data_IF_201495084937
#
_entry.id   IF_201495084937
#
_cell.length_a   1.000
_cell.length_b   1.000
_cell.length_c   1.000
_cell.angle_alpha   90.00
_cell.angle_beta   90.00
_cell.angle_gamma   90.00
#
_symmetry.space_group_name_H-M   'P 1'
#
loop_
_entity.id
_entity.type
_entity.pdbx_description
1 polymer ?
#
# COMPACT_ATOMS: atom_id res chain seq x y z
N UNK A 1 9.79 2.41 -28.54
CA UNK A 1 9.69 1.76 -27.40
C UNK A 1 10.01 2.41 -26.14
N UNK A 2 9.45 3.49 -25.38
CA UNK A 2 9.34 3.53 -24.12
C UNK A 2 9.93 3.18 -23.65
N UNK A 3 11.30 2.69 -22.66
CA UNK A 3 11.50 1.74 -21.53
C UNK A 3 10.44 2.08 -20.04
N UNK A 4 9.48 0.96 -19.86
CA UNK A 4 8.74 1.75 -18.78
C UNK A 4 9.71 1.85 -17.40
N UNK A 5 9.17 3.14 -16.79
CA UNK A 5 10.37 3.18 -15.71
C UNK A 5 9.96 2.73 -14.19
N UNK A 6 10.92 1.79 -13.33
CA UNK A 6 10.87 0.87 -13.04
C UNK A 6 10.55 1.48 -11.98
N UNK A 7 9.65 1.09 -10.54
CA UNK A 7 9.80 1.82 -9.31
C UNK A 7 10.62 0.95 -8.57
N UNK A 8 11.35 1.85 -7.39
CA UNK A 8 12.25 1.32 -6.28
C UNK A 8 11.68 1.48 -5.12
N UNK A 9 11.77 0.11 -4.27
CA UNK A 9 11.08 0.35 -3.02
C UNK A 9 12.25 0.58 -1.80
N UNK A 10 11.78 1.30 -1.21
CA UNK A 10 12.86 1.37 0.07
C UNK A 10 12.41 1.79 1.41
N UNK A 11 13.24 0.45 2.07
CA UNK A 11 12.61 0.50 3.32
C UNK A 11 13.11 1.92 4.37
N UNK A 12 12.41 3.23 4.42
CA UNK A 12 12.55 4.28 5.72
C UNK A 12 12.51 3.47 6.86
N UNK A 13 14.20 3.18 7.27
CA UNK A 13 14.17 2.65 8.95
C UNK A 13 14.85 3.55 9.49
N UNK A 14 15.21 4.72 8.99
CA UNK A 14 15.75 6.16 9.91
C UNK A 14 14.66 6.84 10.06
N UNK A 15 14.78 7.77 11.10
CA UNK A 15 13.75 8.54 11.23
C UNK A 15 13.45 9.90 10.72
N UNK A 16 14.70 10.20 10.18
CA UNK A 16 14.38 10.99 8.81
C UNK A 16 13.77 10.75 8.01
N UNK A 17 13.70 9.75 7.43
CA UNK A 17 13.19 9.12 6.27
C UNK A 17 12.07 8.55 6.65
N UNK A 18 11.35 8.56 7.69
CA UNK A 18 9.95 8.49 8.35
C UNK A 18 9.57 9.63 8.30
N UNK A 19 9.92 10.51 9.15
CA UNK A 19 9.67 11.92 8.69
C UNK A 19 9.46 12.95 7.62
N UNK A 20 10.30 12.45 6.50
CA UNK A 20 10.10 13.08 5.19
C UNK A 20 8.96 12.41 4.32
N UNK A 21 8.80 10.77 4.95
CA UNK A 21 7.70 10.44 4.30
C UNK A 21 6.44 10.96 4.93
N UNK A 22 6.37 11.40 6.12
CA UNK A 22 4.68 12.05 6.83
C UNK A 22 4.73 13.42 6.01
N UNK A 23 5.55 13.87 5.64
CA UNK A 23 5.04 15.62 5.24
C UNK A 23 4.44 15.22 4.04
N UNK A 24 4.69 13.86 3.52
CA UNK A 24 3.69 13.46 1.77
C UNK A 24 2.46 13.77 2.11
N UNK A 25 1.52 14.83 1.60
CA UNK A 25 0.45 15.24 1.89
C UNK A 25 -0.63 14.50 0.95
N UNK A 26 -0.96 12.94 1.80
CA UNK A 26 -1.70 12.10 0.91
C UNK A 26 -2.60 11.35 2.13
N UNK A 27 -4.10 10.76 1.64
CA UNK A 27 -4.26 9.94 2.73
C UNK A 27 -4.08 8.46 2.16
N UNK A 28 -3.84 7.79 3.30
CA UNK A 28 -3.58 6.31 3.01
C UNK A 28 -4.75 5.45 3.08
N UNK A 29 -4.62 4.62 2.01
CA UNK A 29 -5.80 3.17 1.67
C UNK A 29 -5.43 2.39 3.12
N UNK A 30 -6.38 2.39 3.79
CA UNK A 30 -6.25 1.50 5.64
C UNK A 30 -7.54 0.60 5.58
N UNK A 31 -7.35 0.55 6.48
CA UNK A 31 -8.82 -0.67 7.09
C UNK A 31 -10.06 0.46 7.85
N UNK A 32 -8.82 1.46 8.77
CA UNK A 32 -9.55 2.43 9.19
C UNK A 32 -9.99 3.73 8.77
N UNK A 33 -10.98 4.76 9.08
CA UNK A 33 -11.22 6.01 8.75
C UNK A 33 -10.36 7.06 9.59
N UNK A 34 -9.82 6.63 10.75
CA UNK A 34 -9.30 7.66 11.59
C UNK A 34 -8.18 7.65 11.53
N UNK A 35 -7.32 6.65 10.55
CA UNK A 35 -5.65 6.95 9.91
C UNK A 35 -5.98 8.12 9.28
N UNK A 36 -5.08 9.25 9.77
CA UNK A 36 -4.47 10.33 8.94
C UNK A 36 -2.86 9.89 8.65
N UNK A 37 -2.43 10.36 7.78
CA UNK A 37 -1.19 10.45 7.65
C UNK A 37 -0.23 11.33 7.99
N UNK A 38 -0.22 11.16 8.99
CA UNK A 38 0.92 12.00 9.81
C UNK A 38 1.96 11.27 10.54
N UNK A 39 2.69 11.73 10.95
CA UNK A 39 3.96 11.05 11.75
C UNK A 39 3.63 10.07 13.18
N UNK A 40 3.02 10.59 13.89
CA UNK A 40 2.77 10.18 15.01
C UNK A 40 1.75 8.69 14.70
N UNK A 41 0.83 8.73 13.63
CA UNK A 41 0.25 7.38 13.25
C UNK A 41 1.19 6.34 12.32
N UNK A 42 2.23 7.08 11.84
CA UNK A 42 3.25 6.06 11.21
C UNK A 42 3.59 5.27 11.52
N UNK A 43 4.00 6.30 12.73
CA UNK A 43 5.51 5.88 13.94
C UNK A 43 4.53 4.73 14.74
N UNK A 44 3.75 4.73 15.42
CA UNK A 44 2.93 3.74 15.92
C UNK A 44 2.49 2.69 14.81
N UNK A 45 2.72 2.64 13.67
CA UNK A 45 2.27 1.39 12.84
C UNK A 45 3.41 1.12 12.63
N UNK A 46 4.53 1.46 13.04
CA UNK A 46 6.34 0.77 12.57
C UNK A 46 6.35 0.35 13.99
N UNK A 47 5.65 0.80 15.37
CA UNK A 47 6.13 0.21 16.50
C UNK A 47 5.30 -1.33 16.51
N UNK A 48 4.18 -1.27 15.89
CA UNK A 48 3.20 -2.49 16.03
C UNK A 48 3.52 -3.92 14.71
N UNK A 49 4.65 -3.67 14.13
CA UNK A 49 5.20 -4.73 13.06
C UNK A 49 4.85 -4.25 12.06
N UNK A 50 4.61 -2.84 11.64
CA UNK A 50 4.27 -2.33 10.04
C UNK A 50 5.93 -1.94 9.89
N UNK A 51 6.02 -2.16 8.48
CA UNK A 51 7.15 -1.60 7.86
C UNK A 51 6.91 -0.69 6.57
N UNK A 52 7.25 0.33 6.31
CA UNK A 52 7.23 1.55 5.81
C UNK A 52 8.23 1.84 4.86
N UNK A 53 7.81 1.50 3.81
CA UNK A 53 8.62 2.11 2.40
C UNK A 53 8.27 3.22 1.84
N UNK A 54 9.31 3.91 1.02
CA UNK A 54 9.41 4.97 -0.02
C UNK A 54 9.14 4.48 -1.35
N UNK A 55 8.24 4.68 -2.31
CA UNK A 55 8.19 4.19 -3.51
C UNK A 55 8.61 5.10 -4.45
N UNK A 56 9.81 4.89 -5.41
CA UNK A 56 10.61 5.88 -5.68
C UNK A 56 10.81 5.68 -7.55
N UNK A 57 10.64 6.65 -8.02
CA UNK A 57 11.19 7.13 -9.49
C UNK A 57 12.29 8.09 -9.43
N UNK A 58 13.20 7.96 -9.78
CA UNK A 58 14.27 8.54 -10.60
C UNK A 58 14.53 9.60 -9.12
N UNK A 59 14.61 8.83 -8.13
CA UNK A 59 14.66 9.66 -6.88
C UNK A 59 14.03 10.72 -6.27
N UNK A 60 12.80 10.46 -6.60
CA UNK A 60 11.56 11.36 -6.92
C UNK A 60 10.53 10.38 -6.02
N UNK A 61 9.98 11.04 -4.75
CA UNK A 61 9.23 9.77 -4.03
C UNK A 61 7.92 10.13 -4.55
N UNK A 62 6.97 8.71 -4.97
CA UNK A 62 6.03 9.11 -5.82
C UNK A 62 4.52 8.40 -5.21
N UNK A 63 4.83 7.35 -3.68
CA UNK A 63 4.22 6.89 -2.84
C UNK A 63 4.62 6.64 -2.08
N UNK A 64 3.71 5.71 -1.22
CA UNK A 64 4.43 5.58 0.25
C UNK A 64 3.78 3.67 0.24
N UNK A 65 4.18 2.58 1.11
CA UNK A 65 3.70 1.66 1.22
C UNK A 65 4.08 1.32 2.39
N UNK A 66 2.95 0.54 3.43
CA UNK A 66 2.96 -0.10 4.23
C UNK A 66 2.98 -2.07 4.40
N UNK A 67 3.62 -2.07 5.04
CA UNK A 67 3.05 -3.76 5.11
C UNK A 67 3.92 -4.43 6.46
N UNK A 68 2.98 -5.07 6.55
CA UNK A 68 2.78 -6.29 7.73
C UNK A 68 2.55 -7.73 7.54
N UNK A 69 3.62 -8.20 8.11
CA UNK A 69 3.48 -10.06 7.76
C UNK A 69 2.67 -9.93 9.48
N UNK A 70 1.38 -11.44 8.93
CA UNK A 70 0.97 -11.99 10.32
C UNK A 70 0.58 -13.27 10.02
N UNK A 71 1.62 -13.90 10.06
CA UNK A 71 1.36 -16.03 9.98
C UNK A 71 1.69 -15.92 8.67
N UNK A 72 0.52 -16.48 7.61
CA UNK A 72 0.32 -16.92 6.25
C UNK A 72 -0.02 -15.61 5.51
N UNK A 73 -0.22 -14.65 6.20
CA UNK A 73 -1.18 -13.17 5.70
C UNK A 73 -0.14 -11.93 5.69
N UNK A 74 0.05 -11.30 4.79
CA UNK A 74 0.89 -9.78 4.08
C UNK A 74 -0.40 -8.84 4.21
N UNK A 75 -0.23 -8.33 5.50
CA UNK A 75 -1.19 -6.81 5.39
C UNK A 75 -0.55 -5.55 4.69
N UNK A 76 -1.70 -5.01 3.66
CA UNK A 76 -0.76 -3.57 3.01
C UNK A 76 -1.77 -2.95 3.29
N UNK A 77 -1.16 -1.32 3.08
CA UNK A 77 -1.79 -0.34 3.26
C UNK A 77 -0.82 0.54 2.57
N UNK A 78 -1.49 2.00 1.47
CA UNK A 78 -0.87 2.35 0.79
C UNK A 78 -1.37 3.75 -0.01
N UNK A 79 -0.41 5.14 -0.06
CA UNK A 79 -0.81 6.22 0.00
C UNK A 79 -1.22 6.23 -2.04
N UNK A 80 -2.11 6.94 -2.47
CA UNK A 80 -2.23 7.37 -4.00
C UNK A 80 -0.96 7.43 -4.18
N UNK A 81 -0.78 6.96 -5.70
CA UNK A 81 0.44 7.85 -6.60
C UNK A 81 0.07 9.25 -6.75
N UNK A 82 1.29 9.56 -6.91
CA UNK A 82 1.42 11.46 -6.89
C UNK A 82 0.23 11.79 -7.99
N UNK A 83 -0.05 12.47 -8.10
CA UNK A 83 -1.03 12.80 -9.38
C UNK A 83 0.06 13.47 -10.32
N UNK A 84 0.92 13.99 -10.53
CA UNK A 84 1.94 14.13 -11.42
C UNK A 84 2.60 12.44 -12.52
N UNK A 85 2.58 11.75 -11.55
CA UNK A 85 2.81 10.05 -11.90
C UNK A 85 1.80 9.10 -11.95
N UNK A 86 0.49 9.53 -12.30
CA UNK A 86 -0.05 8.61 -12.37
C UNK A 86 -0.21 8.32 -14.35
N UNK A 87 -1.17 7.28 -14.33
CA UNK A 87 -1.20 7.16 -15.58
C UNK A 87 -0.19 5.95 -16.44
N UNK A 88 1.37 6.21 -15.05
CA UNK A 88 2.06 4.98 -15.81
C UNK A 88 2.41 3.29 -15.38
N UNK A 89 1.42 3.01 -15.04
CA UNK A 89 1.10 1.49 -14.76
C UNK A 89 1.83 1.57 -12.96
N UNK A 90 2.10 2.38 -12.15
CA UNK A 90 3.06 2.46 -11.18
C UNK A 90 1.94 1.42 -10.04
N UNK A 91 0.80 1.68 -10.26
CA UNK A 91 -0.55 0.89 -9.34
C UNK A 91 0.00 -0.67 -9.21
N UNK A 92 0.29 -0.98 -10.71
CA UNK A 92 0.41 -2.62 -11.17
C UNK A 92 1.70 -2.72 -9.94
N UNK A 93 2.74 -2.21 -10.17
CA UNK A 93 4.08 -2.27 -9.88
C UNK A 93 4.08 -2.65 -8.33
N UNK A 94 3.39 -1.41 -7.73
CA UNK A 94 2.73 -1.96 -6.20
C UNK A 94 2.47 -3.22 -5.82
N UNK A 95 1.15 -3.51 -6.44
CA UNK A 95 0.86 -4.40 -6.73
C UNK A 95 1.70 -5.83 -6.52
N UNK A 96 2.65 -6.15 -7.36
CA UNK A 96 3.76 -6.91 -7.78
C UNK A 96 4.52 -6.79 -6.49
N UNK A 97 4.92 -5.47 -6.42
CA UNK A 97 6.05 -5.71 -5.22
C UNK A 97 5.29 -6.39 -4.21
N UNK A 98 3.86 -6.27 -3.32
CA UNK A 98 3.43 -7.04 -2.16
C UNK A 98 3.58 -8.92 -2.89
N UNK A 99 3.21 -8.96 -3.50
CA UNK A 99 3.68 -10.59 -4.28
C UNK A 99 4.25 -10.88 -4.20
N UNK A 100 5.67 -10.16 -4.54
CA UNK A 100 7.17 -10.55 -4.30
C UNK A 100 7.43 -10.89 -3.03
N UNK A 101 6.95 -9.71 -2.25
CA UNK A 101 7.28 -9.70 -0.80
C UNK A 101 6.81 -10.61 0.15
N UNK A 102 5.63 -11.34 -0.76
CA UNK A 102 4.91 -12.50 -0.19
C UNK A 102 5.57 -13.48 -0.26
N UNK A 103 5.89 -13.69 -1.84
CA UNK A 103 6.73 -14.82 -1.97
C UNK A 103 8.06 -14.84 -1.61
N UNK A 104 9.01 -14.18 -1.10
CA UNK A 104 10.21 -13.58 -0.42
C UNK A 104 10.04 -14.26 1.21
N UNK A 105 8.62 -14.33 1.79
CA UNK A 105 8.89 -15.04 3.14
C UNK A 105 7.95 -16.04 3.10
N UNK A 106 7.53 -16.77 2.05
CA UNK A 106 6.54 -17.65 2.22
C UNK A 106 5.00 -17.43 2.64
N UNK A 107 4.91 -16.47 2.57
CA UNK A 107 3.31 -15.97 2.71
C UNK A 107 2.10 -16.36 1.60
N UNK A 108 1.26 -16.58 2.07
CA UNK A 108 0.10 -17.22 1.00
C UNK A 108 -0.70 -16.39 0.70
N UNK A 109 -0.84 -15.72 1.19
CA UNK A 109 -2.06 -14.49 1.45
C UNK A 109 -1.93 -13.04 1.27
N UNK A 110 -2.49 -11.94 0.27
CA UNK A 110 -2.14 -10.74 0.26
C UNK A 110 -3.58 -10.48 0.93
N UNK A 111 -3.39 -9.08 1.85
CA UNK A 111 -4.34 -7.99 1.54
C UNK A 111 -4.78 -6.89 1.86
N UNK A 112 -5.48 -6.20 1.07
CA UNK A 112 -5.28 -4.97 1.01
C UNK A 112 -6.95 -4.40 1.34
N UNK A 113 -6.99 -3.06 1.43
CA UNK A 113 -8.24 -2.26 1.75
C UNK A 113 -8.55 -1.00 1.02
N UNK A 114 -9.55 -0.78 0.56
CA UNK A 114 -10.52 -0.36 -0.59
C UNK A 114 -11.51 0.66 0.06
N UNK A 115 -11.92 1.51 -0.10
CA UNK A 115 -12.61 2.70 0.13
C UNK A 115 -14.08 2.04 -1.04
N UNK A 116 -15.28 1.54 -0.76
CA UNK A 116 -16.18 1.03 -1.80
C UNK A 116 -16.54 2.00 -2.91
N UNK A 117 -16.63 3.50 -2.87
CA UNK A 117 -16.46 4.02 -3.86
C UNK A 117 -15.19 4.36 -4.65
N UNK A 118 -14.08 3.69 -4.76
CA UNK A 118 -12.94 3.91 -4.92
C UNK A 118 -12.82 2.71 -6.49
N UNK A 119 -13.69 3.15 -7.57
CA UNK A 119 -14.20 2.39 -8.56
C UNK A 119 -12.58 2.05 -8.81
N UNK A 120 -11.54 3.00 -9.27
CA UNK A 120 -10.57 3.01 -9.82
C UNK A 120 -9.48 1.56 -9.32
N UNK A 121 -9.36 1.78 -8.05
CA UNK A 121 -8.95 0.65 -6.70
C UNK A 121 -10.08 -0.52 -6.68
N UNK A 122 -11.14 -0.48 -6.97
CA UNK A 122 -11.72 -2.00 -7.20
C UNK A 122 -11.30 -2.36 -8.56
N UNK A 123 -11.06 -2.13 -10.17
CA UNK A 123 -11.36 -2.46 -10.68
C UNK A 123 -9.56 -3.42 -11.03
N UNK A 124 -8.60 -1.98 -10.23
CA UNK A 124 -7.18 -2.60 -10.08
C UNK A 124 -6.87 -3.97 -9.42
N UNK A 125 -8.21 -4.13 -8.38
CA UNK A 125 -7.69 -5.35 -7.25
C UNK A 125 -8.34 -6.74 -8.31
N UNK A 126 -9.60 -6.46 -8.97
CA UNK A 126 -10.05 -7.22 -9.54
C UNK A 126 -9.02 -7.69 -11.25
N UNK A 127 -8.25 -6.45 -11.71
CA UNK A 127 -7.27 -6.84 -12.43
C UNK A 127 -6.05 -7.97 -12.25
N UNK A 128 -5.77 -8.12 -10.91
CA UNK A 128 -4.64 -8.53 -9.97
C UNK A 128 -5.22 -10.13 -9.78
N UNK A 129 -6.51 -9.94 -9.89
CA UNK A 129 -7.27 -11.60 -8.90
C UNK A 129 -7.27 -11.32 -7.31
N UNK A 130 -7.17 -10.26 -7.08
CA UNK A 130 -7.92 -10.03 -5.75
C UNK A 130 -9.60 -10.19 -5.51
N UNK A 131 -10.07 -11.26 -4.61
CA UNK A 131 -11.41 -11.20 -4.12
C UNK A 131 -11.59 -10.27 -3.08
N UNK A 132 -12.81 -10.02 -2.86
CA UNK A 132 -13.52 -9.58 -1.54
C UNK A 132 -13.75 -10.62 -0.42
N UNK A 133 -12.78 -10.42 0.59
CA UNK A 133 -13.33 -11.18 1.71
C UNK A 133 -14.84 -11.39 2.18
N UNK A 134 -15.50 -10.45 2.05
CA UNK A 134 -16.97 -10.40 2.85
C UNK A 134 -16.50 -9.65 4.57
N UNK A 135 -15.32 -9.11 4.67
CA UNK A 135 -14.71 -8.49 5.43
C UNK A 135 -15.25 -7.07 5.30
N UNK A 136 -15.81 -6.03 6.31
CA UNK A 136 -16.48 -4.82 5.88
C UNK A 136 -15.30 -3.81 7.00
N UNK A 137 -14.85 -2.88 6.72
CA UNK A 137 -14.42 -2.35 8.18
C UNK A 137 -15.04 -0.39 8.03
N UNK A 138 -14.39 0.21 8.64
CA UNK A 138 -15.09 1.79 8.89
C UNK A 138 -16.55 1.98 9.32
N UNK A 139 -16.89 3.24 9.40
CA UNK A 139 -18.02 3.87 9.74
C UNK A 139 -18.79 3.52 8.45
N UNK A 140 -20.20 2.69 8.49
CA UNK A 140 -20.48 2.00 8.35
C UNK A 140 -20.49 1.10 6.90
N UNK A 141 -19.14 0.29 7.54
CA UNK A 141 -18.90 -0.80 6.56
C UNK A 141 -18.41 -0.02 4.83
N UNK A 142 -17.93 1.56 5.04
CA UNK A 142 -17.14 2.00 4.06
C UNK A 142 -15.93 1.56 3.33
N UNK A 143 -15.42 0.32 3.93
CA UNK A 143 -13.92 0.03 3.34
C UNK A 143 -14.36 -1.74 3.76
N UNK A 144 -13.55 -1.95 1.99
CA UNK A 144 -13.79 -3.44 1.31
C UNK A 144 -12.34 -4.50 1.94
N UNK A 145 -12.38 -4.95 2.79
CA UNK A 145 -11.22 -5.90 2.48
C UNK A 145 -11.15 -6.94 1.31
N UNK A 146 -10.26 -7.13 0.41
CA UNK A 146 -9.62 -7.70 -0.45
C UNK A 146 -8.29 -8.85 -0.37
N UNK A 147 -8.45 -10.24 -0.51
CA UNK A 147 -7.70 -10.64 -0.23
C UNK A 147 -7.02 -11.56 -2.13
N UNK A 148 -6.03 -12.21 -1.87
CA UNK A 148 -5.55 -12.86 -3.12
C UNK A 148 -4.56 -13.61 -2.42
N UNK A 149 -4.96 -15.22 -2.93
CA UNK A 149 -4.22 -16.28 -2.36
C UNK A 149 -2.43 -15.64 -3.71
N UNK A 150 -1.47 -16.88 -3.02
CA UNK A 150 -0.13 -16.32 -3.66
C UNK A 150 0.09 -17.94 -3.88
#
# INVERSE_FOLDING_TARGET
MEDKETLIFKEAKKEEEVVNLSKFDVQAFTDTQDFSWTLDNIKKEVKTGWKLYSVLTDSEIVAAVLVKRDGDTLHTKNTPIKMAFQGNGFSHQIKNFYEEEAKKFSIRKVINYCPVDNFRMIALNESHGYKRTGKMFGINNNIIEWAKEI
#
